data_IF_280012757897
#
_entry.id   IF_280012757897
#
_cell.length_a   1.000
_cell.length_b   1.000
_cell.length_c   1.000
_cell.angle_alpha   90.00
_cell.angle_beta   90.00
_cell.angle_gamma   90.00
#
_symmetry.space_group_name_H-M   'P 1'
#
loop_
_entity.id
_entity.type
_entity.pdbx_description
1 polymer ?
#
# COMPACT_ATOMS: atom_id res chain seq x y z
N UNK A 1 19.21 -7.99 -4.21
CA UNK A 1 18.03 -8.71 -3.86
C UNK A 1 17.34 -9.12 -2.48
N UNK A 2 17.11 -7.82 -2.14
CA UNK A 2 16.43 -8.34 -0.33
C UNK A 2 15.43 -9.37 -0.42
N UNK A 3 15.53 -10.83 -0.75
CA UNK A 3 14.69 -11.31 -1.00
C UNK A 3 14.11 -12.05 0.25
N UNK A 4 13.22 -11.57 1.36
CA UNK A 4 12.47 -11.91 2.15
C UNK A 4 11.03 -12.37 1.49
N UNK A 5 11.34 -13.61 0.67
CA UNK A 5 10.41 -13.48 -0.22
C UNK A 5 8.57 -13.31 -0.40
N UNK A 6 8.27 -12.49 -0.94
CA UNK A 6 6.69 -11.91 -1.86
C UNK A 6 5.98 -11.97 -1.00
N UNK A 7 6.20 -11.41 0.43
CA UNK A 7 4.97 -11.50 1.12
C UNK A 7 4.43 -10.18 0.67
N UNK A 8 3.45 -9.49 0.13
CA UNK A 8 2.91 -8.49 -0.37
C UNK A 8 2.62 -7.60 1.26
N UNK A 9 3.02 -5.90 1.44
CA UNK A 9 2.69 -5.10 2.08
C UNK A 9 1.41 -4.74 2.29
N UNK A 10 1.08 -4.63 1.11
CA UNK A 10 -0.54 -4.27 0.69
C UNK A 10 -1.12 -4.61 -0.70
N UNK A 11 -2.79 -4.57 -1.13
CA UNK A 11 -3.43 -4.62 -2.49
C UNK A 11 -4.44 -3.79 -2.05
N UNK A 12 -4.22 -3.47 -3.33
CA UNK A 12 -5.02 -2.65 -4.22
C UNK A 12 -6.15 -3.52 -4.67
N UNK A 13 -7.13 -3.20 -4.04
CA UNK A 13 -8.58 -3.99 -4.52
C UNK A 13 -9.61 -2.68 -5.58
N UNK A 14 -9.40 -3.46 -7.11
CA UNK A 14 -10.09 -2.26 -7.83
C UNK A 14 -11.55 -1.89 -7.27
N UNK A 15 -11.90 -0.60 -8.15
CA UNK A 15 -13.14 -0.57 -7.87
C UNK A 15 -14.17 -1.34 -8.58
N UNK A 16 -15.36 -1.54 -8.37
CA UNK A 16 -16.43 -1.64 -9.58
C UNK A 16 -17.31 -0.29 -9.57
N UNK A 17 -17.30 -0.06 -10.89
CA UNK A 17 -18.42 0.80 -11.49
C UNK A 17 -19.49 0.38 -11.78
N UNK A 18 -20.72 0.91 -11.56
CA UNK A 18 -21.90 0.42 -11.95
C UNK A 18 -23.36 0.58 -11.17
N UNK A 19 -24.38 -0.06 -11.08
CA UNK A 19 -25.85 -0.29 -10.33
C UNK A 19 -25.51 -0.74 -9.14
N UNK A 20 -24.52 -1.17 -7.98
CA UNK A 20 -23.58 -1.32 -7.28
C UNK A 20 -22.04 -1.11 -6.95
N UNK A 21 -21.50 0.58 -7.17
CA UNK A 21 -20.84 0.74 -7.10
C UNK A 21 -19.68 0.26 -5.68
N UNK A 22 -18.77 -0.21 -6.00
CA UNK A 22 -17.57 -0.56 -4.90
C UNK A 22 -16.61 0.34 -5.09
N UNK A 23 -16.14 1.34 -4.26
CA UNK A 23 -15.06 1.73 -4.45
C UNK A 23 -13.78 1.22 -4.49
N UNK A 24 -12.85 2.02 -5.14
CA UNK A 24 -11.74 0.83 -4.08
C UNK A 24 -10.89 1.14 -2.88
N UNK A 25 -10.19 0.07 -2.81
CA UNK A 25 -9.72 -0.22 -1.69
C UNK A 25 -8.31 -0.71 -1.44
N UNK A 26 -7.21 0.11 -0.59
CA UNK A 26 -5.95 -0.24 -0.22
C UNK A 26 -6.57 -1.14 1.46
N UNK A 27 -5.54 -2.37 1.13
CA UNK A 27 -5.31 -3.11 2.24
C UNK A 27 -4.03 -3.41 2.66
N UNK A 28 -3.89 -3.09 3.97
CA UNK A 28 -2.47 -3.09 4.75
C UNK A 28 -2.62 -4.62 5.57
N UNK A 29 -1.13 -5.23 4.94
CA UNK A 29 -0.83 -6.39 5.60
C UNK A 29 -0.07 -5.73 7.11
N UNK A 30 -0.83 -5.82 8.32
CA UNK A 30 -0.20 -5.53 9.59
C UNK A 30 0.90 -6.25 9.98
N UNK A 31 0.94 -7.54 10.02
CA UNK A 31 2.00 -8.70 10.14
C UNK A 31 3.21 -8.36 9.56
N UNK A 32 3.78 -8.25 8.20
CA UNK A 32 4.50 -8.06 7.09
C UNK A 32 5.09 -6.36 7.43
N UNK A 33 4.08 -5.36 7.46
CA UNK A 33 4.65 -4.27 7.78
C UNK A 33 5.38 -4.14 9.08
N UNK A 34 4.93 -4.60 10.74
CA UNK A 34 5.27 -4.44 11.83
C UNK A 34 6.97 -5.63 11.76
N UNK A 35 6.69 -6.48 11.17
CA UNK A 35 7.92 -7.56 10.79
C UNK A 35 9.07 -6.30 10.39
N UNK A 36 8.93 -5.64 9.57
CA UNK A 36 10.00 -4.71 8.73
C UNK A 36 10.18 -3.22 9.20
N UNK A 37 9.61 -3.05 10.40
CA UNK A 37 9.98 -1.68 10.86
C UNK A 37 10.57 -1.99 12.09
N UNK A 38 11.28 -1.06 12.98
CA UNK A 38 12.26 -1.38 14.14
C UNK A 38 11.52 -0.87 15.06
N UNK A 39 10.88 0.35 14.93
CA UNK A 39 10.11 0.89 16.00
C UNK A 39 9.08 1.31 15.39
N UNK A 40 7.71 2.32 16.10
CA UNK A 40 6.77 2.88 15.52
C UNK A 40 6.86 3.86 14.64
N UNK A 41 8.34 4.39 14.93
CA UNK A 41 8.17 5.96 13.76
C UNK A 41 8.75 4.92 12.08
N UNK A 42 9.53 4.18 12.47
CA UNK A 42 9.52 3.16 11.32
C UNK A 42 8.49 3.00 10.33
N UNK A 43 7.60 2.27 11.46
CA UNK A 43 6.55 1.80 11.30
C UNK A 43 5.49 2.91 10.24
N UNK A 44 5.24 4.05 10.92
CA UNK A 44 4.41 5.38 10.54
C UNK A 44 4.68 5.26 8.88
N UNK A 45 6.48 5.73 8.79
CA UNK A 45 6.86 5.91 7.35
C UNK A 45 6.64 5.18 6.70
N UNK A 46 7.10 3.43 6.88
CA UNK A 46 7.05 2.72 5.94
C UNK A 46 5.29 2.26 5.78
N UNK A 47 4.21 2.36 6.23
CA UNK A 47 3.14 2.73 5.93
C UNK A 47 2.36 3.96 5.14
N UNK A 48 3.65 5.01 5.57
CA UNK A 48 3.33 6.19 4.38
C UNK A 48 3.46 5.99 2.94
N UNK A 49 4.85 4.78 2.92
CA UNK A 49 5.62 4.71 1.70
C UNK A 49 4.76 3.78 1.12
N UNK A 50 4.00 2.80 1.57
CA UNK A 50 3.38 1.86 0.97
C UNK A 50 1.88 2.55 0.59
N UNK A 51 0.94 3.26 0.99
CA UNK A 51 -0.04 4.02 1.01
C UNK A 51 0.60 5.02 -0.63
N UNK A 52 1.21 5.75 -0.28
CA UNK A 52 1.44 6.73 -1.86
C UNK A 52 1.89 5.52 -2.53
N UNK A 53 2.86 4.80 -2.80
CA UNK A 53 3.06 3.62 -4.03
C UNK A 53 1.66 3.29 -4.30
N UNK A 54 0.77 3.17 -3.49
CA UNK A 54 -0.78 2.40 -3.88
C UNK A 54 -1.63 3.30 -4.73
N UNK A 55 -1.58 4.61 -3.61
CA UNK A 55 -2.51 5.37 -4.49
C UNK A 55 -1.89 6.12 -5.73
N UNK A 56 -0.63 6.41 -5.80
CA UNK A 56 0.04 6.86 -7.23
C UNK A 56 -0.42 5.50 -8.24
N UNK A 57 -0.30 4.46 -7.91
CA UNK A 57 -0.93 2.68 -8.74
C UNK A 57 -2.35 3.15 -9.13
N UNK A 58 -3.35 3.39 -7.92
CA UNK A 58 -4.60 3.79 -8.56
C UNK A 58 -4.75 4.76 -9.17
N UNK A 59 -3.98 5.53 -9.46
CA UNK A 59 -4.15 7.02 -9.62
C UNK A 59 -3.72 7.27 -11.58
N UNK A 60 -3.04 6.34 -11.78
CA UNK A 60 -1.99 6.46 -12.85
C UNK A 60 -0.89 6.93 -12.90
N UNK A 61 -0.37 7.78 -11.88
CA UNK A 61 0.75 8.82 -11.60
C UNK A 61 2.41 8.50 -11.06
N UNK A 62 3.19 9.44 -10.79
CA UNK A 62 3.88 8.53 -10.56
C UNK A 62 4.01 9.35 -8.89
N UNK A 63 4.94 7.90 -8.20
CA UNK A 63 4.47 8.43 -6.48
C UNK A 63 5.01 9.58 -6.21
N UNK A 64 5.92 9.97 -6.79
CA UNK A 64 6.89 11.22 -6.38
C UNK A 64 5.96 12.64 -6.16
N UNK A 65 4.94 12.46 -7.20
CA UNK A 65 4.12 13.58 -7.03
C UNK A 65 2.72 13.53 -6.24
N UNK A 66 2.57 12.71 -5.08
CA UNK A 66 2.09 12.13 -3.88
C UNK A 66 3.27 12.50 -2.38
N UNK A 67 4.26 12.06 -2.55
CA UNK A 67 5.07 12.16 -1.28
C UNK A 67 5.55 14.01 -0.52
#
# INVERSE_FOLDING_TARGET
>A
MLEDGEVPLARLLPGRPGRQEVPPRIVLYRRPLEFRAMDREDLADLVHDVIIEQVANLLGVDPDELA
#
